data_IF_245828716128
#
_entry.id   IF_245828716128
#
_cell.length_a   1.000
_cell.length_b   1.000
_cell.length_c   1.000
_cell.angle_alpha   90.00
_cell.angle_beta   90.00
_cell.angle_gamma   90.00
#
_symmetry.space_group_name_H-M   'P 1'
#
loop_
_entity.id
_entity.type
_entity.pdbx_description
1 polymer ?
#
# COMPACT_ATOMS: atom_id res chain seq x y z
N UNK A 1 -47.91 -39.47 40.28
CA UNK A 1 -48.00 -38.56 39.80
C UNK A 1 -46.70 -37.80 39.43
N UNK A 2 -45.93 -38.25 38.75
CA UNK A 2 -46.08 -37.13 37.67
C UNK A 2 -44.84 -35.37 37.56
N UNK A 3 -44.43 -35.11 37.33
CA UNK A 3 -43.45 -35.44 35.41
C UNK A 3 -42.45 -34.51 35.56
N UNK A 4 -41.10 -35.20 35.26
CA UNK A 4 -40.30 -33.90 34.68
C UNK A 4 -39.96 -32.59 34.66
N UNK A 5 -38.85 -32.26 34.28
CA UNK A 5 -37.51 -32.50 33.84
C UNK A 5 -36.25 -31.68 33.68
N UNK A 6 -34.86 -31.68 33.97
CA UNK A 6 -34.09 -31.52 33.08
C UNK A 6 -33.61 -30.28 33.16
N UNK A 7 -32.04 -29.39 33.13
CA UNK A 7 -31.11 -30.12 32.78
C UNK A 7 -29.80 -29.07 33.53
N UNK A 8 -28.54 -29.84 33.63
CA UNK A 8 -27.17 -29.85 33.72
C UNK A 8 -26.48 -28.55 33.86
N UNK A 9 -25.66 -27.71 34.63
CA UNK A 9 -24.39 -27.48 34.39
C UNK A 9 -23.30 -27.41 35.00
N UNK A 10 -21.69 -27.22 35.55
CA UNK A 10 -20.50 -27.43 35.73
C UNK A 10 -19.72 -26.22 35.99
N UNK A 11 -19.21 -26.49 37.04
CA UNK A 11 -17.84 -25.36 36.90
C UNK A 11 -16.69 -25.48 37.85
N UNK A 12 -15.61 -25.82 37.32
CA UNK A 12 -14.15 -26.02 38.35
C UNK A 12 -13.64 -24.80 39.39
N UNK A 13 -13.37 -25.68 40.52
CA UNK A 13 -12.05 -25.35 41.10
C UNK A 13 -10.84 -26.04 40.58
N UNK A 14 -9.86 -24.61 40.41
CA UNK A 14 -8.61 -25.56 40.32
C UNK A 14 -7.90 -25.51 42.15
N UNK A 15 -6.96 -25.91 42.33
CA UNK A 15 -6.08 -26.56 43.37
C UNK A 15 -5.06 -25.78 43.95
N UNK A 16 -4.12 -25.68 45.10
CA UNK A 16 -3.63 -24.69 45.54
C UNK A 16 -1.77 -25.79 45.47
N UNK A 17 -0.57 -25.12 45.18
CA UNK A 17 0.32 -25.15 45.78
C UNK A 17 1.66 -27.12 45.52
N UNK A 18 2.57 -26.82 45.97
CA UNK A 18 3.82 -26.89 46.34
C UNK A 18 4.95 -27.34 45.95
N UNK A 19 6.26 -26.80 46.49
CA UNK A 19 7.72 -27.52 46.28
C UNK A 19 8.61 -26.28 44.81
N UNK A 20 9.07 -25.69 45.99
CA UNK A 20 11.25 -25.51 46.47
C UNK A 20 11.86 -26.37 45.55
N UNK A 21 12.59 -26.00 45.10
CA UNK A 21 14.11 -24.75 45.62
C UNK A 21 15.12 -24.95 45.02
N UNK A 22 16.13 -24.43 45.21
CA UNK A 22 17.69 -24.03 44.54
C UNK A 22 18.38 -23.41 43.41
N UNK A 23 18.91 -22.34 43.79
CA UNK A 23 20.19 -22.02 43.50
C UNK A 23 20.40 -21.87 41.41
N UNK A 24 20.90 -20.29 41.33
CA UNK A 24 21.78 -19.65 40.42
C UNK A 24 22.77 -20.26 39.67
N UNK A 25 23.63 -19.13 38.29
CA UNK A 25 23.36 -17.47 38.57
C UNK A 25 23.47 -17.61 36.97
N UNK A 26 23.28 -15.86 36.82
CA UNK A 26 23.86 -15.00 35.90
C UNK A 26 25.34 -15.32 34.55
N UNK A 27 24.51 -15.45 33.76
CA UNK A 27 26.28 -14.39 32.57
C UNK A 27 25.25 -14.36 31.19
N UNK A 28 25.61 -13.09 31.12
CA UNK A 28 25.07 -12.66 29.69
C UNK A 28 25.63 -12.98 28.51
N UNK A 29 25.31 -13.42 27.36
CA UNK A 29 26.10 -13.01 26.08
C UNK A 29 24.86 -12.54 24.95
N UNK A 30 24.78 -11.57 25.19
CA UNK A 30 23.90 -10.72 24.01
C UNK A 30 24.84 -11.00 22.49
N UNK A 31 24.05 -11.96 21.84
CA UNK A 31 24.89 -11.83 20.06
C UNK A 31 23.59 -11.12 19.30
N UNK A 32 24.36 -10.06 19.01
CA UNK A 32 23.68 -8.92 17.76
C UNK A 32 23.59 -10.04 16.65
N UNK A 33 22.48 -10.37 16.03
CA UNK A 33 22.29 -10.84 14.95
C UNK A 33 21.02 -9.66 14.40
N UNK A 34 21.45 -9.02 13.66
CA UNK A 34 20.36 -8.06 12.37
C UNK A 34 19.67 -8.95 11.57
N UNK A 35 18.90 -8.99 12.24
CA UNK A 35 18.28 -9.94 10.98
C UNK A 35 17.94 -8.80 9.74
N UNK A 36 18.49 -8.94 8.67
CA UNK A 36 18.01 -8.64 7.37
C UNK A 36 16.45 -9.11 6.97
N UNK A 37 15.57 -8.33 7.07
CA UNK A 37 14.20 -8.38 6.51
C UNK A 37 13.83 -7.52 5.20
N UNK A 38 14.79 -8.24 4.21
CA UNK A 38 14.20 -8.67 2.48
C UNK A 38 12.71 -8.34 2.72
N UNK A 39 11.97 -6.92 2.38
CA UNK A 39 10.70 -7.19 2.20
C UNK A 39 10.55 -7.53 0.29
N UNK A 40 9.38 -8.79 -0.06
CA UNK A 40 9.41 -9.19 -0.82
C UNK A 40 8.61 -8.32 -1.44
N UNK A 41 8.59 -7.81 -2.61
CA UNK A 41 8.03 -7.06 -3.51
C UNK A 41 6.84 -7.26 -4.06
N UNK A 42 5.66 -7.00 -3.28
CA UNK A 42 4.05 -7.46 -3.94
C UNK A 42 3.84 -6.25 -4.38
N UNK A 43 4.14 -6.36 -6.10
CA UNK A 43 3.11 -4.80 -6.72
C UNK A 43 2.03 -5.16 -6.38
N UNK A 44 0.76 -4.09 -6.29
CA UNK A 44 -0.38 -4.43 -6.27
C UNK A 44 -1.00 -4.52 -8.23
N UNK A 45 -2.15 -5.28 -8.19
CA UNK A 45 -2.92 -4.68 -9.08
C UNK A 45 -3.07 -4.01 -10.30
N UNK A 46 -2.89 -2.40 -9.52
CA UNK A 46 -2.61 -1.11 -9.93
C UNK A 46 -0.87 -0.87 -10.60
N UNK A 47 -0.39 -1.79 -10.63
CA UNK A 47 1.21 -1.49 -10.57
C UNK A 47 2.12 -0.73 -9.81
N UNK A 48 1.29 -0.40 -9.16
CA UNK A 48 2.43 0.32 -7.25
C UNK A 48 2.33 -1.01 -6.61
N UNK A 49 3.80 -0.24 -6.25
CA UNK A 49 4.68 -1.75 -5.09
C UNK A 49 4.47 -0.28 -3.61
N UNK A 50 4.07 -1.14 -2.44
CA UNK A 50 4.51 -0.56 -1.26
C UNK A 50 6.29 0.03 -0.96
N UNK A 51 6.16 0.41 -0.30
CA UNK A 51 7.51 1.41 -0.07
C UNK A 51 9.00 0.02 -0.22
N UNK A 52 10.08 0.10 -0.81
CA UNK A 52 11.12 -0.67 -0.46
C UNK A 52 12.26 -0.35 0.05
N UNK A 53 13.13 -0.97 1.22
CA UNK A 53 14.29 -0.27 1.87
C UNK A 53 15.42 -1.11 1.49
N UNK A 54 16.75 -0.54 0.97
CA UNK A 54 18.05 -1.17 0.66
C UNK A 54 18.94 -0.56 1.01
N UNK A 55 20.27 -0.51 1.76
CA UNK A 55 21.22 -0.10 2.20
C UNK A 55 20.78 1.43 2.88
N UNK A 56 19.66 1.67 3.66
CA UNK A 56 19.54 2.95 4.37
C UNK A 56 18.83 3.80 3.38
N UNK A 57 18.63 3.76 2.25
CA UNK A 57 17.56 4.14 0.93
C UNK A 57 16.65 3.63 1.18
N UNK A 58 14.98 4.39 0.73
CA UNK A 58 14.04 3.92 0.73
C UNK A 58 13.70 4.37 -0.48
N UNK A 59 12.39 3.58 -1.44
CA UNK A 59 12.32 3.70 -2.70
C UNK A 59 10.88 3.37 -2.71
N UNK A 60 9.88 4.99 -3.02
CA UNK A 60 8.72 4.94 -2.96
C UNK A 60 7.94 4.87 -4.39
N UNK A 61 7.27 4.21 -4.94
CA UNK A 61 6.22 4.77 -5.94
C UNK A 61 5.78 5.71 -5.85
N UNK A 62 5.19 6.52 -7.09
CA UNK A 62 4.71 8.04 -7.17
C UNK A 62 3.77 8.05 -8.12
N UNK A 63 2.80 9.09 -7.63
CA UNK A 63 1.44 9.15 -8.54
C UNK A 63 1.17 10.41 -8.79
N UNK A 64 0.61 10.82 -9.65
CA UNK A 64 -0.29 12.25 -10.19
C UNK A 64 -1.49 11.98 -9.81
N UNK A 65 -1.91 12.95 -8.92
CA UNK A 65 -3.20 12.99 -8.14
C UNK A 65 -3.49 14.45 -7.81
N UNK A 66 -5.10 15.16 -8.54
CA UNK A 66 -5.02 16.15 -8.49
C UNK A 66 -4.11 17.66 -8.65
N UNK A 67 -4.28 18.35 -8.68
CA UNK A 67 -3.37 19.92 -8.79
C UNK A 67 -3.41 20.94 -7.98
N UNK A 68 -2.29 21.67 -7.48
CA UNK A 68 -1.84 22.93 -6.75
C UNK A 68 -1.39 23.79 -7.17
N UNK A 69 -1.30 24.73 -6.64
CA UNK A 69 -0.30 26.11 -6.93
C UNK A 69 0.77 25.60 -6.10
N UNK A 70 1.74 25.79 -6.88
CA UNK A 70 3.29 25.13 -6.73
C UNK A 70 4.72 26.09 -7.41
N UNK A 71 4.79 26.58 -8.89
CA UNK A 71 5.77 26.94 -8.75
C UNK A 71 5.14 28.73 -9.75
N UNK A 72 6.05 29.65 -10.20
CA UNK A 72 6.07 30.73 -10.62
C UNK A 72 5.35 30.13 -12.29
N UNK A 73 4.01 29.79 -12.70
CA UNK A 73 4.31 29.83 -14.68
C UNK A 73 3.77 30.80 -14.86
N UNK A 74 3.69 31.73 -14.54
CA UNK A 74 3.25 32.93 -15.54
C UNK A 74 4.37 33.65 -15.57
N UNK A 75 5.26 34.02 -15.12
CA UNK A 75 6.89 34.43 -15.26
C UNK A 75 6.74 35.71 -14.56
N UNK A 76 5.85 36.37 -13.69
CA UNK A 76 5.82 37.46 -13.40
C UNK A 76 7.02 37.51 -11.46
N UNK A 77 7.41 36.40 -11.11
CA UNK A 77 8.60 36.38 -10.78
C UNK A 77 8.01 35.89 -8.78
N UNK A 78 6.76 35.93 -9.19
CA UNK A 78 5.87 35.32 -7.81
C UNK A 78 4.94 34.16 -8.21
N UNK A 79 5.07 32.58 -6.95
CA UNK A 79 4.36 31.98 -6.90
C UNK A 79 2.92 31.82 -6.22
N UNK A 80 1.79 32.24 -6.87
CA UNK A 80 0.29 33.04 -6.06
C UNK A 80 -0.60 32.30 -6.83
N UNK A 81 -1.71 32.64 -6.59
CA UNK A 81 -3.24 32.00 -7.16
C UNK A 81 -3.44 32.32 -8.31
N UNK A 82 -2.68 33.29 -9.27
CA UNK A 82 -3.12 33.93 -10.68
C UNK A 82 -2.24 32.93 -11.81
N UNK A 83 -1.15 31.92 -11.03
CA UNK A 83 -1.12 30.61 -11.36
C UNK A 83 -1.30 29.66 -12.23
N UNK A 84 -1.43 28.67 -12.94
CA UNK A 84 -2.28 27.95 -13.22
C UNK A 84 -1.31 26.35 -12.06
N UNK A 85 -2.32 26.08 -11.81
CA UNK A 85 -2.15 24.93 -10.85
C UNK A 85 -1.48 23.68 -11.82
N UNK A 86 -0.80 23.23 -10.77
CA UNK A 86 0.49 22.13 -11.17
C UNK A 86 -0.07 20.68 -10.56
N UNK A 87 0.31 19.55 -11.46
CA UNK A 87 -0.09 18.48 -10.72
C UNK A 87 0.54 17.94 -9.24
N UNK A 88 0.12 17.55 -8.43
CA UNK A 88 0.66 17.12 -6.95
C UNK A 88 1.05 15.88 -7.38
N UNK A 89 2.17 15.65 -6.77
CA UNK A 89 3.36 14.61 -6.96
C UNK A 89 3.06 13.68 -5.25
N UNK A 90 2.51 12.52 -5.72
CA UNK A 90 2.02 11.72 -4.17
C UNK A 90 3.42 10.60 -4.01
N UNK A 91 4.05 10.29 -2.59
CA UNK A 91 4.38 9.48 -2.38
C UNK A 91 3.45 8.29 -2.07
N UNK A 92 3.40 6.96 -2.72
CA UNK A 92 2.71 5.85 -1.62
C UNK A 92 3.32 4.92 -0.66
N UNK A 93 2.82 5.54 0.22
CA UNK A 93 3.56 4.69 1.62
C UNK A 93 2.65 3.35 2.13
N UNK A 94 1.19 3.21 1.35
CA UNK A 94 1.21 1.84 1.30
C UNK A 94 -0.06 1.44 0.17
N UNK A 95 -0.06 0.09 -0.32
CA UNK A 95 -0.95 -0.09 -1.18
C UNK A 95 -1.69 -1.46 -0.50
N UNK A 96 -2.62 -1.31 -0.24
CA UNK A 96 -3.79 -2.66 -0.01
C UNK A 96 -5.00 -3.09 -0.61
N UNK A 97 -4.88 -3.91 -1.61
CA UNK A 97 -5.74 -3.89 -2.57
C UNK A 97 -6.13 -2.72 -3.97
N UNK A 98 -7.25 -1.87 -3.53
CA UNK A 98 -7.62 -0.70 -4.18
C UNK A 98 -7.24 0.90 -3.50
N UNK A 99 -6.75 0.53 -1.91
CA UNK A 99 -6.44 1.53 -1.36
C UNK A 99 -5.18 1.69 -1.76
N UNK A 100 -4.48 2.84 -1.78
CA UNK A 100 -3.33 3.38 -1.58
C UNK A 100 -2.96 4.94 -0.71
N UNK A 101 -2.61 4.62 0.38
CA UNK A 101 -2.11 6.06 1.51
C UNK A 101 -0.70 6.49 0.68
N UNK A 102 -1.50 7.72 0.60
CA UNK A 102 -0.24 8.64 -0.20
C UNK A 102 -0.01 9.72 0.63
N UNK A 103 1.00 10.73 0.76
CA UNK A 103 1.61 11.62 1.51
C UNK A 103 2.38 12.49 0.05
N UNK A 104 2.10 13.84 -0.09
CA UNK A 104 2.62 14.41 -0.58
C UNK A 104 3.91 14.48 -1.01
N UNK A 105 4.95 15.12 -1.99
CA UNK A 105 6.23 14.64 -2.05
C UNK A 105 6.87 16.00 -1.34
N UNK A 106 6.34 17.19 -1.40
CA UNK A 106 6.16 18.35 -1.32
C UNK A 106 5.51 18.77 -0.16
N UNK A 107 5.88 19.98 0.49
CA UNK A 107 5.09 20.42 1.37
C UNK A 107 4.19 21.97 0.64
N UNK A 108 2.60 21.64 0.18
CA UNK A 108 2.32 22.33 -0.67
C UNK A 108 2.07 23.68 -0.59
N UNK A 109 1.62 23.98 0.66
CA UNK A 109 1.20 25.26 1.23
C UNK A 109 1.75 25.82 2.66
N UNK A 110 1.87 26.59 3.01
CA UNK A 110 2.42 27.15 4.45
C UNK A 110 1.26 28.10 5.12
N UNK A 111 0.50 27.59 6.52
CA UNK A 111 -0.32 28.33 7.27
C UNK A 111 -0.08 27.67 8.56
N UNK A 112 -0.43 28.17 9.71
CA UNK A 112 -0.70 27.67 11.04
C UNK A 112 -1.56 26.46 10.87
N UNK A 113 -1.34 25.73 12.00
CA UNK A 113 -2.11 24.62 12.65
C UNK A 113 -3.19 25.02 13.02
N UNK A 114 -3.25 26.33 13.69
CA UNK A 114 -4.57 27.25 14.72
C UNK A 114 -4.15 28.35 14.67
N UNK A 115 -5.11 29.33 13.82
CA UNK A 115 -4.75 30.71 13.82
C UNK A 115 -5.17 31.38 14.88
N UNK A 116 -5.13 31.37 15.98
CA UNK A 116 -4.96 31.48 17.77
C UNK A 116 -4.52 30.50 18.57
N UNK A 117 -3.48 31.18 19.01
CA UNK A 117 -2.76 30.52 20.49
C UNK A 117 -3.39 30.08 21.37
N UNK A 118 -3.88 28.69 21.55
CA UNK A 118 -5.17 28.28 22.36
C UNK A 118 -4.67 26.50 22.57
N UNK A 119 -5.45 26.25 23.59
CA UNK A 119 -5.28 24.96 23.36
C UNK A 119 -6.33 24.40 22.74
N UNK A 120 -5.47 23.27 21.82
CA UNK A 120 -6.23 22.76 20.69
C UNK A 120 -5.97 21.30 20.10
N UNK A 121 -7.25 20.96 19.33
CA UNK A 121 -6.94 19.40 19.08
C UNK A 121 -6.66 19.00 17.47
N UNK A 122 -6.52 18.01 17.07
CA UNK A 122 -6.65 17.73 15.07
C UNK A 122 -8.09 18.12 15.05
N UNK A 123 -8.87 17.63 15.82
CA UNK A 123 -10.14 17.67 15.18
C UNK A 123 -10.60 19.24 15.66
N UNK A 124 -10.52 20.13 16.02
CA UNK A 124 -11.00 21.60 16.49
C UNK A 124 -9.55 22.55 15.51
N UNK A 125 -8.66 22.07 15.20
CA UNK A 125 -8.10 22.97 14.58
C UNK A 125 -8.18 23.84 13.17
N UNK A 126 -8.08 24.89 13.00
CA UNK A 126 -8.40 25.75 11.88
C UNK A 126 -7.79 25.04 10.47
N UNK A 127 -6.75 24.60 10.27
CA UNK A 127 -5.77 23.41 9.59
C UNK A 127 -6.71 22.21 8.85
N UNK A 128 -7.33 21.21 10.04
CA UNK A 128 -8.42 20.33 9.41
C UNK A 128 -9.45 20.79 8.46
N UNK A 129 -10.37 22.21 9.21
CA UNK A 129 -11.43 22.49 8.62
C UNK A 129 -10.47 22.88 6.94
N UNK A 130 -9.54 23.79 6.54
CA UNK A 130 -9.12 24.33 5.42
C UNK A 130 -8.97 22.96 4.58
N UNK A 131 -8.21 22.11 5.41
CA UNK A 131 -7.39 20.74 4.65
C UNK A 131 -9.06 20.12 4.17
N UNK A 132 -10.25 19.90 4.41
CA UNK A 132 -11.47 19.28 4.35
C UNK A 132 -12.37 19.93 3.54
N UNK A 133 -11.98 21.28 3.91
CA UNK A 133 -12.68 22.11 2.60
C UNK A 133 -12.12 23.28 1.53
N UNK A 134 -11.97 24.07 2.21
CA UNK A 134 -10.92 24.56 1.26
C UNK A 134 -9.92 24.16 -0.11
N UNK A 135 -8.82 23.52 0.85
CA UNK A 135 -7.83 22.61 0.21
C UNK A 135 -8.65 22.02 -0.59
N UNK A 136 -9.24 20.95 -0.51
CA UNK A 136 -9.94 19.49 -1.22
C UNK A 136 -10.57 20.06 -2.10
N UNK A 137 -11.23 21.56 -1.99
CA UNK A 137 -12.26 21.94 -3.47
C UNK A 137 -11.54 22.68 -4.09
N UNK A 138 -10.04 23.22 -4.20
CA UNK A 138 -9.32 23.60 -4.63
C UNK A 138 -8.01 22.66 -5.63
N UNK A 139 -7.68 21.66 -4.56
CA UNK A 139 -7.08 20.87 -5.28
C UNK A 139 -7.32 19.23 -6.29
N UNK A 140 -8.47 18.92 -6.37
CA UNK A 140 -8.85 17.90 -6.31
C UNK A 140 -10.69 18.46 -6.99
N UNK A 141 -10.73 17.77 -8.41
CA UNK A 141 -12.23 17.42 -9.24
C UNK A 141 -13.27 17.21 -8.59
N UNK A 142 -14.09 17.37 -9.21
CA UNK A 142 -15.66 16.74 -8.51
C UNK A 142 -15.17 14.73 -8.59
N UNK A 143 -14.65 14.30 -9.71
CA UNK A 143 -13.83 12.90 -9.61
C UNK A 143 -13.24 12.75 -8.96
N UNK A 144 -11.88 13.93 -8.80
CA UNK A 144 -10.98 13.33 -8.13
C UNK A 144 -11.46 13.13 -6.49
N UNK A 145 -12.44 14.59 -6.00
CA UNK A 145 -13.00 14.58 -4.61
C UNK A 145 -13.96 12.84 -4.43
N UNK A 146 -14.35 11.91 -5.28
CA UNK A 146 -15.22 10.76 -5.15
C UNK A 146 -13.96 9.83 -4.88
N UNK A 147 -12.62 9.90 -5.39
CA UNK A 147 -11.53 8.69 -5.39
C UNK A 147 -10.86 8.65 -4.16
N UNK A 148 -11.14 10.00 -3.64
CA UNK A 148 -10.18 10.12 -1.79
C UNK A 148 -11.42 9.83 -1.13
N UNK A 149 -10.49 8.34 -0.37
CA UNK A 149 -11.51 7.56 0.54
C UNK A 149 -11.69 8.83 2.03
N UNK A 150 -12.92 8.59 2.32
CA UNK A 150 -13.51 9.26 3.86
C UNK A 150 -12.42 8.01 4.64
N UNK A 151 -11.85 8.72 5.58
CA UNK A 151 -10.76 7.61 6.51
C UNK A 151 -11.44 8.19 8.05
N UNK A 152 -11.04 6.65 8.70
CA UNK A 152 -11.37 7.12 10.46
C UNK A 152 -9.69 7.34 10.87
N UNK A 153 -9.00 8.67 11.20
CA UNK A 153 -8.13 9.17 11.73
C UNK A 153 -8.43 9.18 12.92
N UNK A 154 -7.20 8.38 13.17
CA UNK A 154 -7.10 8.07 14.64
C UNK A 154 -5.91 9.03 15.65
N UNK A 155 -6.54 9.83 16.64
CA UNK A 155 -5.54 10.94 17.14
C UNK A 155 -5.18 10.70 18.35
N UNK A 156 -3.96 9.68 18.01
CA UNK A 156 -3.04 9.15 19.39
C UNK A 156 -2.38 10.20 20.00
N UNK A 157 -2.01 10.30 21.27
CA UNK A 157 -1.29 10.90 22.08
C UNK A 157 -0.39 10.97 22.17
N UNK A 158 0.36 12.22 22.31
CA UNK A 158 2.32 12.48 22.39
C UNK A 158 2.82 10.76 22.33
N UNK A 159 3.74 10.42 21.72
CA UNK A 159 4.42 9.61 22.18
C UNK A 159 5.42 9.94 23.49
N UNK A 160 5.93 10.98 23.47
CA UNK A 160 6.79 11.02 24.99
C UNK A 160 5.95 12.16 26.19
N UNK A 161 5.27 12.62 25.56
CA UNK A 161 4.51 13.53 26.71
C UNK A 161 2.87 13.18 27.03
N UNK A 162 2.37 12.11 26.47
CA UNK A 162 1.20 11.83 26.60
C UNK A 162 0.10 12.94 26.66
N UNK A 163 0.93 14.10 25.85
CA UNK A 163 -0.59 15.59 25.54
C UNK A 163 -1.58 14.68 24.70
N UNK A 164 -2.54 14.87 25.18
CA UNK A 164 -3.73 14.25 24.64
C UNK A 164 -3.98 14.44 23.00
N UNK A 165 -4.47 13.47 22.57
CA UNK A 165 -4.52 13.94 21.01
C UNK A 165 -5.68 14.25 20.54
N UNK A 166 -6.85 14.21 20.83
CA UNK A 166 -8.35 14.29 21.06
C UNK A 166 -9.10 13.12 20.11
N UNK A 167 -10.22 13.27 19.85
CA UNK A 167 -11.11 12.43 19.43
C UNK A 167 -10.51 11.50 18.39
N UNK A 168 -11.04 10.36 17.70
CA UNK A 168 -10.67 9.73 16.12
C UNK A 168 -11.81 11.17 15.48
N UNK A 169 -11.07 11.20 14.29
CA UNK A 169 -11.66 12.29 13.56
C UNK A 169 -12.44 11.31 12.06
N UNK A 170 -13.18 11.71 10.90
CA UNK A 170 -13.79 11.45 9.79
C UNK A 170 -13.04 11.93 8.99
N UNK A 171 -12.07 12.37 8.09
CA UNK A 171 -11.32 13.09 7.04
C UNK A 171 -11.26 12.27 5.62
N UNK A 172 -11.14 13.27 5.12
CA UNK A 172 -10.34 12.97 3.41
C UNK A 172 -9.49 13.27 3.95
N UNK A 173 -9.09 14.35 3.62
CA UNK A 173 -7.46 14.77 3.67
C UNK A 173 -6.57 15.13 5.34
N UNK A 174 -5.63 14.74 5.45
CA UNK A 174 -5.14 15.15 6.82
C UNK A 174 -3.49 15.30 6.68
N UNK A 175 -2.84 15.43 7.99
CA UNK A 175 -1.47 15.17 7.88
C UNK A 175 -1.06 13.57 8.42
N UNK A 176 0.23 13.44 8.52
CA UNK A 176 0.84 12.69 8.93
C UNK A 176 0.72 12.43 10.63
N UNK A 177 0.68 11.51 11.88
CA UNK A 177 1.29 11.61 13.09
C UNK A 177 2.38 10.91 13.11
N UNK A 178 2.55 10.92 14.63
CA UNK A 178 4.37 10.89 15.04
C UNK A 178 4.74 9.03 14.44
N UNK A 179 3.79 8.39 14.92
CA UNK A 179 3.61 7.15 14.48
C UNK A 179 3.60 6.67 12.94
N UNK A 180 2.65 7.33 11.96
CA UNK A 180 2.94 7.01 10.48
C UNK A 180 4.49 7.72 10.43
N UNK A 181 4.91 8.75 10.27
CA UNK A 181 6.09 8.98 10.23
C UNK A 181 7.42 8.43 10.91
N UNK A 182 7.16 7.21 11.71
CA UNK A 182 8.04 6.28 12.19
C UNK A 182 7.92 4.94 12.09
N UNK A 183 6.86 4.78 10.90
CA UNK A 183 6.42 3.47 10.35
C UNK A 183 7.58 2.97 9.27
N UNK A 184 8.12 2.04 9.80
CA UNK A 184 8.90 1.42 8.22
C UNK A 184 8.45 0.57 7.34
N UNK A 185 6.69 0.22 7.76
CA UNK A 185 6.38 0.17 6.80
C UNK A 185 5.82 1.22 5.12
N UNK A 186 5.67 2.39 5.94
CA UNK A 186 5.40 3.33 5.07
C UNK A 186 7.03 4.05 4.53
N UNK A 187 8.42 3.41 4.64
CA UNK A 187 9.38 3.86 4.59
C UNK A 187 9.82 5.18 5.02
N UNK A 188 9.53 4.86 6.21
CA UNK A 188 10.00 5.94 7.30
C UNK A 188 11.10 5.46 8.36
N UNK A 189 12.20 5.79 8.64
CA UNK A 189 13.04 5.47 10.33
C UNK A 189 12.30 5.53 11.17
N UNK A 190 12.22 4.49 11.72
CA UNK A 190 11.55 4.00 13.27
C UNK A 190 12.59 4.77 14.34
N UNK A 191 13.42 5.35 14.24
CA UNK A 191 14.22 6.39 14.84
C UNK A 191 13.70 7.85 15.00
N UNK A 192 12.92 8.32 14.94
CA UNK A 192 12.04 9.00 15.58
C UNK A 192 12.98 10.54 16.14
N UNK A 193 13.78 10.29 16.89
CA UNK A 193 14.71 11.55 17.44
C UNK A 193 15.99 11.52 16.41
N UNK A 194 15.99 10.72 15.20
CA UNK A 194 17.55 10.66 14.41
C UNK A 194 17.10 11.77 12.92
N UNK A 195 18.43 12.10 12.52
CA UNK A 195 18.04 13.22 10.95
C UNK A 195 17.80 11.60 10.31
N UNK A 196 17.40 12.13 8.94
CA UNK A 196 16.29 10.84 8.36
C UNK A 196 15.54 11.50 6.77
N UNK A 197 16.64 11.19 6.24
CA UNK A 197 16.51 11.43 4.59
C UNK A 197 14.64 11.41 4.06
N UNK A 198 14.58 9.76 4.83
CA UNK A 198 12.85 9.62 4.35
C UNK A 198 11.85 10.79 5.06
N UNK A 199 12.19 11.47 6.30
CA UNK A 199 11.13 12.19 6.62
C UNK A 199 11.75 13.80 5.74
N UNK A 200 12.61 14.19 5.35
CA UNK A 200 13.54 15.42 4.93
C UNK A 200 11.97 15.86 3.84
N UNK A 201 11.65 17.18 3.58
CA UNK A 201 10.78 17.79 2.82
C UNK A 201 11.09 19.13 2.29
N UNK A 202 10.72 19.31 1.03
CA UNK A 202 11.16 19.99 0.34
C UNK A 202 10.08 21.19 0.16
N UNK A 203 9.53 22.60 0.16
CA UNK A 203 8.37 22.92 0.23
C UNK A 203 8.41 23.35 -1.39
N UNK A 204 7.21 23.88 -2.21
CA UNK A 204 6.51 24.66 -3.21
C UNK A 204 7.40 25.87 -2.94
N UNK A 205 7.15 26.09 -3.85
CA UNK A 205 7.75 27.95 -3.87
C UNK A 205 6.42 28.81 -4.36
N UNK A 206 5.10 27.99 -3.90
CA UNK A 206 4.28 28.62 -3.19
C UNK A 206 4.17 29.12 -2.10
N UNK A 207 4.42 27.67 -1.25
CA UNK A 207 4.44 27.46 0.01
C UNK A 207 5.62 28.51 0.46
N UNK A 208 6.90 28.74 -0.43
CA UNK A 208 7.40 29.60 0.37
C UNK A 208 7.33 31.17 -0.08
N UNK A 209 6.55 31.43 -0.61
CA UNK A 209 5.61 32.64 -1.02
C UNK A 209 4.62 33.04 0.07
N UNK A 210 4.29 31.84 0.69
CA UNK A 210 3.01 31.53 1.83
C UNK A 210 4.01 31.79 3.13
N UNK A 211 5.40 32.25 3.16
CA UNK A 211 6.50 32.17 4.20
C UNK A 211 7.05 30.61 4.86
N UNK A 212 6.87 29.77 4.04
CA UNK A 212 7.47 28.95 4.70
C UNK A 212 8.81 29.11 4.60
N UNK A 213 9.30 28.71 5.96
CA UNK A 213 11.01 28.05 6.03
C UNK A 213 11.57 27.65 5.19
N UNK A 214 12.79 28.06 4.81
CA UNK A 214 13.56 26.86 4.25
C UNK A 214 14.86 27.18 5.07
N UNK A 215 15.46 25.89 4.91
CA UNK A 215 17.07 26.04 5.22
C UNK A 215 17.89 26.78 3.74
N UNK A 216 18.79 27.73 4.57
CA UNK A 216 19.47 28.09 3.67
C UNK A 216 21.21 28.29 3.28
N UNK A 217 21.39 27.34 4.32
CA UNK A 217 22.86 26.99 4.29
C UNK A 217 23.18 25.09 4.63
N UNK A 218 24.18 24.80 4.56
CA UNK A 218 24.33 23.04 4.62
C UNK A 218 23.85 22.20 4.06
N UNK A 219 24.19 21.00 4.50
CA UNK A 219 23.48 19.61 4.31
C UNK A 219 22.04 19.82 3.49
N UNK A 220 21.02 20.47 3.87
CA UNK A 220 20.13 20.18 4.14
C UNK A 220 19.37 21.79 3.15
N UNK A 221 20.01 22.44 2.65
CA UNK A 221 19.30 23.32 2.06
C UNK A 221 18.46 23.09 0.93
N UNK A 222 17.21 24.21 1.01
CA UNK A 222 15.92 24.03 0.32
C UNK A 222 15.12 23.59 1.26
N UNK A 223 15.40 22.54 2.60
CA UNK A 223 14.43 21.57 3.38
C UNK A 223 13.53 22.71 4.03
N UNK A 224 12.35 22.36 4.33
CA UNK A 224 11.47 23.20 5.26
C UNK A 224 10.94 22.08 6.19
N UNK A 225 10.77 22.74 7.33
CA UNK A 225 9.72 22.20 8.60
C UNK A 225 7.99 21.89 7.87
N UNK A 226 7.67 20.63 8.57
CA UNK A 226 6.59 20.32 8.37
C UNK A 226 5.48 19.64 9.28
N UNK A 227 4.17 19.76 9.42
CA UNK A 227 3.30 19.87 9.94
C UNK A 227 2.74 18.45 10.61
N UNK A 228 2.35 17.55 11.94
CA UNK A 228 2.07 16.48 11.78
C UNK A 228 0.91 17.00 12.74
N UNK A 229 -0.21 16.27 12.47
CA UNK A 229 -1.46 15.85 13.32
C UNK A 229 -1.35 15.59 14.91
N UNK A 230 -0.04 14.98 15.27
CA UNK A 230 0.01 15.00 16.66
C UNK A 230 -0.03 15.78 17.38
N UNK A 231 -0.59 16.23 18.98
CA UNK A 231 -0.09 17.61 19.77
C UNK A 231 1.45 17.12 19.85
N UNK A 232 1.50 18.28 20.30
CA UNK A 232 3.51 18.54 21.28
C UNK A 232 3.35 18.51 22.50
N UNK A 233 4.19 18.64 23.27
CA UNK A 233 4.67 19.00 24.82
C UNK A 233 3.47 19.26 25.92
N UNK A 234 2.38 20.38 25.38
CA UNK A 234 1.01 20.83 25.33
C UNK A 234 0.70 21.04 24.54
N UNK A 235 -1.08 20.85 24.30
CA UNK A 235 -2.10 21.25 24.26
C UNK A 235 -2.34 22.58 22.88
N UNK A 236 -1.33 23.66 23.17
CA UNK A 236 -1.23 24.66 22.03
C UNK A 236 0.18 24.60 21.43
N UNK A 237 0.89 23.66 21.73
CA UNK A 237 2.16 23.14 20.80
C UNK A 237 2.06 22.06 20.01
N UNK A 238 2.54 21.67 18.67
CA UNK A 238 2.16 21.03 17.77
C UNK A 238 3.49 20.27 17.15
N UNK A 239 3.69 18.41 17.06
CA UNK A 239 4.42 17.97 16.41
C UNK A 239 5.01 18.30 15.33
N UNK A 240 6.21 18.42 14.87
CA UNK A 240 6.26 18.59 13.57
C UNK A 240 7.56 18.23 13.40
N UNK A 241 8.19 17.64 12.02
CA UNK A 241 9.50 17.02 11.16
C UNK A 241 10.59 18.50 11.24
N UNK A 242 11.53 18.27 11.23
CA UNK A 242 12.49 19.69 11.20
C UNK A 242 12.95 19.31 9.74
N UNK A 243 14.18 20.39 8.98
CA UNK A 243 14.78 20.22 7.96
C UNK A 243 15.82 19.10 7.40
N UNK A 244 15.96 18.48 8.78
CA UNK A 244 17.08 17.56 8.55
C UNK A 244 16.39 15.92 8.41
N UNK A 245 15.29 16.12 9.35
CA UNK A 245 14.06 14.65 9.25
C UNK A 245 14.19 14.21 10.19
N UNK A 246 14.50 15.12 11.46
CA UNK A 246 14.62 14.89 13.35
C UNK A 246 12.90 15.33 13.31
N UNK A 247 12.17 13.79 14.35
CA UNK A 247 10.59 14.31 14.53
C UNK A 247 10.93 15.25 15.76
N UNK A 248 10.33 16.43 15.84
CA UNK A 248 10.24 16.95 17.13
C UNK A 248 8.52 16.64 17.92
N UNK A 249 8.60 16.08 19.03
CA UNK A 249 7.58 16.05 19.67
C UNK A 249 7.16 17.22 20.62
N UNK A 250 8.27 17.70 21.11
CA UNK A 250 8.09 19.29 22.01
C UNK A 250 7.12 19.89 21.46
N UNK A 251 7.17 19.72 20.10
CA UNK A 251 6.44 21.11 19.02
C UNK A 251 6.63 22.37 18.77
N UNK A 252 5.98 22.78 18.27
CA UNK A 252 5.84 24.38 18.08
C UNK A 252 4.82 25.01 18.10
N UNK A 253 4.32 26.26 18.68
CA UNK A 253 3.55 27.16 18.88
C UNK A 253 2.01 26.59 17.64
N UNK A 254 0.73 26.46 17.98
CA UNK A 254 -0.50 26.38 16.87
C UNK A 254 -0.45 27.39 16.05
N UNK A 255 -0.01 28.49 16.36
CA UNK A 255 -0.06 29.40 15.45
C UNK A 255 1.35 29.90 14.75
N UNK A 256 2.10 29.09 14.81
CA UNK A 256 3.31 28.95 13.80
C UNK A 256 3.22 29.35 12.45
N UNK A 257 3.50 29.91 11.59
CA UNK A 257 3.03 30.22 10.19
C UNK A 257 3.93 30.62 9.54
N UNK A 258 5.34 29.67 9.87
CA UNK A 258 6.67 29.30 9.00
C UNK A 258 6.32 27.82 8.63
N UNK A 259 5.58 27.08 8.89
CA UNK A 259 6.07 25.43 9.10
C UNK A 259 4.59 25.58 7.87
N UNK A 260 5.76 24.01 6.63
CA UNK A 260 4.65 23.63 5.38
C UNK A 260 3.59 22.44 6.19
N UNK A 261 2.67 22.65 5.40
CA UNK A 261 1.54 21.46 5.03
C UNK A 261 2.21 20.93 3.96
N UNK A 262 2.25 19.36 4.63
CA UNK A 262 2.02 18.65 3.44
C UNK A 262 1.07 17.31 3.94
N UNK A 263 0.23 17.44 3.13
CA UNK A 263 -1.27 16.27 2.57
C UNK A 263 -0.63 15.03 3.06
N UNK A 264 -2.07 14.55 3.43
CA UNK A 264 -1.80 12.79 2.85
C UNK A 264 -3.14 12.61 3.21
N UNK A 265 -3.34 11.23 2.37
CA UNK A 265 -4.73 10.67 2.14
C UNK A 265 -4.87 9.52 1.48
N UNK A 266 -5.82 8.98 1.35
CA UNK A 266 -6.05 7.30 1.05
C UNK A 266 -7.01 7.55 -0.57
N UNK A 267 -6.42 6.75 -1.66
CA UNK A 267 -7.17 7.16 -2.90
C UNK A 267 -7.76 5.57 -3.22
N UNK A 268 -8.73 5.62 -3.67
CA UNK A 268 -9.16 4.59 -4.47
C UNK A 268 -8.35 4.36 -6.10
N UNK A 269 -8.04 3.49 -6.04
CA UNK A 269 -7.14 3.23 -6.76
C UNK A 269 -7.62 2.58 -8.51
N UNK A 270 -9.12 2.16 -7.80
CA UNK A 270 -9.93 1.70 -9.03
C UNK A 270 -10.31 2.98 -9.66
N UNK A 271 -10.23 4.28 -9.64
CA UNK A 271 -10.58 5.08 -10.13
C UNK A 271 -9.40 5.38 -10.94
N UNK A 272 -10.05 6.05 -12.00
CA UNK A 272 -9.31 6.63 -13.44
C UNK A 272 -8.63 7.94 -13.19
N UNK A 273 -8.25 8.70 -12.32
CA UNK A 273 -8.58 9.91 -11.82
C UNK A 273 -6.80 10.20 -10.85
N UNK A 274 -6.32 9.23 -11.47
CA UNK A 274 -4.31 9.20 -10.76
C UNK A 274 -3.68 8.69 -11.76
N UNK A 275 -2.31 9.08 -12.10
CA UNK A 275 -1.41 8.50 -12.78
C UNK A 275 -0.01 8.44 -12.19
N UNK A 276 0.41 7.00 -13.10
CA UNK A 276 1.72 6.69 -12.16
C UNK A 276 2.77 7.58 -12.20
N UNK A 277 3.73 8.10 -11.33
CA UNK A 277 4.76 9.65 -11.51
C UNK A 277 6.13 8.92 -11.66
N UNK A 278 6.52 7.34 -11.56
CA UNK A 278 7.65 6.94 -12.01
C UNK A 278 8.17 6.85 -9.98
N UNK A 279 9.59 6.42 -10.10
CA UNK A 279 9.71 5.95 -8.18
C UNK A 279 10.66 7.61 -7.88
N UNK A 280 10.51 7.75 -6.09
CA UNK A 280 11.22 8.76 -5.27
C UNK A 280 11.88 7.87 -5.07
N UNK A 281 13.08 8.11 -4.25
CA UNK A 281 14.41 7.81 -3.17
C UNK A 281 14.78 9.10 -2.45
N UNK A 282 14.70 8.64 -1.82
CA UNK A 282 15.15 9.23 -0.21
C UNK A 282 16.42 9.52 0.02
N UNK A 283 17.05 9.23 -0.91
CA UNK A 283 18.79 10.17 -1.80
C UNK A 283 18.74 10.79 -3.04
N UNK A 284 17.90 10.81 -3.29
CA UNK A 284 17.19 11.34 -4.44
C UNK A 284 17.09 13.03 -3.96
N UNK A 285 18.19 14.38 -4.68
CA UNK A 285 17.70 15.36 -4.17
C UNK A 285 16.30 16.04 -5.17
N UNK A 286 15.49 16.72 -5.14
CA UNK A 286 14.17 16.93 -5.21
C UNK A 286 14.47 17.98 -6.33
N UNK A 287 15.30 18.69 -6.65
CA UNK A 287 15.69 19.11 -8.07
C UNK A 287 16.22 17.82 -9.40
N UNK A 288 14.97 17.69 -9.62
CA UNK A 288 15.15 17.53 -11.47
C UNK A 288 13.65 17.71 -11.71
N UNK A 289 13.43 18.63 -12.76
CA UNK A 289 12.10 18.81 -13.80
C UNK A 289 10.83 18.20 -13.56
N UNK A 290 10.21 18.92 -13.45
CA UNK A 290 8.22 18.86 -14.51
C UNK A 290 8.64 18.29 -15.65
N UNK A 291 8.73 16.51 -15.28
CA UNK A 291 7.73 15.82 -16.22
C UNK A 291 6.80 16.29 -16.75
N UNK A 292 6.82 16.89 -17.64
CA UNK A 292 5.14 17.46 -18.40
C UNK A 292 4.15 15.84 -17.67
N UNK A 293 3.23 15.64 -17.30
CA UNK A 293 2.53 14.37 -16.93
C UNK A 293 2.27 13.60 -18.75
N UNK A 294 3.80 12.75 -18.80
CA UNK A 294 3.39 11.65 -20.59
C UNK A 294 2.60 11.31 -20.24
N UNK A 295 1.65 11.51 -21.54
CA UNK A 295 0.47 10.39 -21.71
C UNK A 295 1.23 8.69 -21.32
N UNK A 296 0.32 8.15 -20.38
CA UNK A 296 0.66 7.26 -20.00
C UNK A 296 1.53 6.30 -20.86
N UNK A 297 1.95 5.55 -20.47
CA UNK A 297 2.97 4.45 -20.74
C UNK A 297 1.93 3.80 -21.90
N UNK A 298 2.31 3.89 -23.40
CA UNK A 298 1.72 3.19 -24.24
C UNK A 298 1.26 1.87 -24.02
N UNK A 299 0.13 1.81 -23.22
CA UNK A 299 -0.45 0.30 -22.91
C UNK A 299 -1.38 0.29 -23.81
N UNK A 300 -0.16 -0.82 -24.45
CA UNK A 300 -1.40 -1.68 -25.64
C UNK A 300 -2.63 -1.64 -25.35
N UNK A 301 -3.48 -1.42 -26.41
CA UNK A 301 -5.13 -0.89 -25.45
C UNK A 301 -5.55 -2.65 -25.27
N UNK A 302 -5.79 -2.46 -23.99
CA UNK A 302 -6.18 -4.34 -23.63
C UNK A 302 -7.16 -4.46 -24.65
N UNK A 303 -7.38 -5.42 -25.48
CA UNK A 303 -8.64 -5.73 -26.58
C UNK A 303 -9.06 -7.08 -25.16
N UNK A 304 -10.01 -6.46 -24.21
CA UNK A 304 -10.74 -7.19 -23.42
C UNK A 304 -11.67 -8.51 -24.24
N UNK A 305 -11.56 -8.69 -25.65
CA UNK A 305 -11.98 -9.22 -26.15
C UNK A 305 -11.19 -10.58 -26.66
N UNK A 306 -10.28 -10.51 -25.59
CA UNK A 306 -9.02 -11.72 -25.71
C UNK A 306 -8.54 -11.97 -23.81
N UNK A 307 -8.41 -13.50 -24.45
CA UNK A 307 -7.76 -14.44 -22.91
C UNK A 307 -5.87 -14.32 -23.41
N UNK A 308 -5.12 -13.38 -22.54
CA UNK A 308 -3.45 -13.30 -22.72
C UNK A 308 -2.94 -14.42 -21.76
N UNK A 309 -2.12 -15.13 -22.40
CA UNK A 309 -1.62 -16.18 -21.83
C UNK A 309 0.07 -15.70 -21.12
N UNK A 310 0.70 -15.43 -20.49
CA UNK A 310 2.12 -15.64 -20.44
C UNK A 310 2.97 -16.78 -20.26
N UNK A 311 3.72 -17.80 -20.50
CA UNK A 311 4.54 -19.03 -19.49
C UNK A 311 6.18 -18.44 -19.87
N UNK A 312 6.11 -19.04 -18.71
CA UNK A 312 8.09 -18.94 -18.67
C UNK A 312 8.74 -20.07 -17.53
N UNK A 313 9.69 -20.10 -17.83
CA UNK A 313 10.87 -21.14 -16.74
C UNK A 313 10.86 -20.50 -15.65
N UNK A 314 10.62 -21.40 -14.52
CA UNK A 314 10.61 -21.00 -13.10
C UNK A 314 12.13 -20.72 -12.69
N UNK A 315 13.07 -21.71 -13.15
CA UNK A 315 14.22 -21.39 -12.67
C UNK A 315 15.60 -20.40 -13.40
N UNK A 316 14.34 -19.65 -14.47
CA UNK A 316 15.85 -18.96 -15.51
C UNK A 316 14.04 -17.54 -15.91
N UNK A 317 14.17 -16.60 -14.88
CA UNK A 317 13.20 -15.74 -15.02
C UNK A 317 13.77 -14.17 -15.77
N UNK A 318 15.17 -15.35 -16.24
CA UNK A 318 15.94 -13.91 -16.98
C UNK A 318 15.79 -14.68 -18.04
N UNK A 319 15.10 -15.23 -18.82
CA UNK A 319 15.13 -15.99 -20.34
C UNK A 319 13.93 -15.78 -20.62
N UNK A 320 13.83 -15.80 -22.08
CA UNK A 320 12.77 -15.40 -23.41
C UNK A 320 11.64 -16.25 -22.73
N UNK A 321 10.28 -15.94 -23.36
CA UNK A 321 9.06 -17.18 -22.34
C UNK A 321 8.90 -18.38 -22.96
N UNK A 322 8.34 -19.56 -22.34
CA UNK A 322 8.67 -20.95 -22.91
C UNK A 322 7.83 -20.95 -24.23
N UNK A 323 8.56 -20.92 -25.38
CA UNK A 323 7.59 -21.67 -26.39
C UNK A 323 6.95 -22.95 -26.67
N UNK A 324 6.08 -23.18 -27.55
CA UNK A 324 5.13 -24.34 -27.90
C UNK A 324 4.68 -24.89 -26.20
N UNK A 325 4.46 -24.02 -25.15
CA UNK A 325 3.60 -24.92 -23.82
C UNK A 325 2.10 -24.76 -24.88
N UNK A 326 1.45 -25.75 -24.15
CA UNK A 326 0.01 -25.96 -24.80
C UNK A 326 -0.95 -26.10 -23.54
N UNK A 327 -2.02 -25.01 -23.94
CA UNK A 327 -3.26 -24.42 -22.70
C UNK A 327 -4.52 -24.86 -23.41
N UNK A 328 -4.95 -25.07 -22.45
CA UNK A 328 -6.43 -25.43 -22.49
C UNK A 328 -7.31 -24.80 -21.32
N UNK A 329 -8.24 -23.82 -21.98
CA UNK A 329 -9.20 -23.32 -21.27
C UNK A 329 -10.72 -24.03 -21.14
N UNK A 330 -11.32 -24.31 -20.13
CA UNK A 330 -12.15 -25.52 -20.02
C UNK A 330 -13.49 -24.34 -20.45
N UNK A 331 -14.24 -24.96 -21.63
CA UNK A 331 -15.25 -24.01 -22.14
C UNK A 331 -14.85 -22.80 -22.75
N UNK A 332 -13.40 -22.44 -23.28
CA UNK A 332 -13.00 -21.09 -24.24
C UNK A 332 -12.80 -22.01 -25.50
N UNK A 333 -11.29 -22.53 -25.34
CA UNK A 333 -10.77 -23.20 -26.34
C UNK A 333 -8.99 -23.60 -25.66
N UNK A 334 -8.08 -23.90 -26.81
CA UNK A 334 -7.22 -24.52 -26.89
C UNK A 334 -6.04 -23.88 -27.62
N UNK A 335 -4.75 -23.17 -27.16
CA UNK A 335 -3.85 -22.69 -27.99
C UNK A 335 -2.06 -23.23 -27.59
N UNK A 336 -1.23 -22.71 -27.79
CA UNK A 336 -0.15 -23.27 -27.57
C UNK A 336 0.86 -22.03 -27.61
N UNK A 337 1.68 -21.80 -26.80
CA UNK A 337 2.58 -19.94 -26.72
C UNK A 337 3.65 -20.30 -28.44
N UNK A 338 3.54 -18.67 -28.44
CA UNK A 338 4.94 -18.15 -29.80
C UNK A 338 6.10 -18.34 -28.96
N UNK A 339 7.09 -18.13 -29.38
CA UNK A 339 8.73 -17.81 -29.06
C UNK A 339 9.27 -16.86 -27.99
N UNK A 340 7.92 -15.48 -27.61
CA UNK A 340 7.65 -14.79 -26.81
C UNK A 340 7.17 -15.56 -25.17
N UNK A 341 7.09 -16.84 -25.24
CA UNK A 341 6.02 -17.69 -24.06
C UNK A 341 4.35 -16.87 -24.29
N UNK A 342 4.09 -16.21 -25.52
CA UNK A 342 2.97 -15.38 -25.17
C UNK A 342 1.35 -16.72 -26.09
N UNK A 343 1.00 -16.82 -25.51
CA UNK A 343 -0.87 -16.91 -26.06
C UNK A 343 -2.09 -15.93 -26.23
N UNK A 344 -2.97 -16.49 -27.13
CA UNK A 344 -3.97 -15.55 -26.99
C UNK A 344 -5.47 -16.30 -27.14
N UNK A 345 -6.12 -16.24 -26.93
CA UNK A 345 -7.64 -16.84 -27.05
C UNK A 345 -8.54 -15.49 -26.77
N UNK A 346 -9.68 -15.70 -27.67
CA UNK A 346 -10.78 -15.26 -28.36
C UNK A 346 -11.82 -15.11 -26.92
N UNK A 347 -12.18 -14.46 -25.63
CA UNK A 347 -12.62 -14.43 -24.68
C UNK A 347 -14.53 -14.68 -24.97
N UNK A 348 -14.85 -15.86 -25.14
CA UNK A 348 -16.03 -15.98 -25.34
C UNK A 348 -17.13 -16.13 -24.49
N UNK A 349 -17.22 -15.41 -23.17
CA UNK A 349 -17.93 -15.63 -21.96
C UNK A 349 -19.16 -14.43 -22.29
N UNK A 350 -20.15 -15.01 -21.99
CA UNK A 350 -21.47 -14.67 -22.03
C UNK A 350 -21.96 -14.03 -20.66
N UNK A 351 -21.30 -14.60 -19.75
CA UNK A 351 -21.66 -14.00 -18.09
C UNK A 351 -20.81 -12.88 -17.72
N UNK A 352 -21.04 -12.71 -16.96
CA UNK A 352 -19.90 -10.95 -16.40
C UNK A 352 -18.92 -11.71 -15.72
N UNK A 353 -18.95 -13.01 -15.16
CA UNK A 353 -17.76 -13.28 -14.74
C UNK A 353 -18.11 -15.37 -14.73
N UNK A 354 -16.72 -16.16 -14.70
CA UNK A 354 -17.14 -17.48 -14.96
C UNK A 354 -15.58 -18.08 -14.21
N UNK A 355 -15.95 -19.04 -13.32
CA UNK A 355 -14.64 -19.71 -13.17
C UNK A 355 -13.99 -20.81 -14.37
N UNK A 356 -13.21 -20.61 -15.07
CA UNK A 356 -12.77 -21.57 -15.81
C UNK A 356 -10.96 -22.94 -15.08
N UNK A 357 -11.12 -23.55 -15.57
CA UNK A 357 -10.15 -24.54 -15.25
C UNK A 357 -9.38 -24.22 -16.25
N UNK A 358 -7.68 -24.45 -16.27
CA UNK A 358 -6.69 -24.15 -17.09
C UNK A 358 -5.64 -25.06 -16.76
N UNK A 359 -5.36 -25.54 -18.08
CA UNK A 359 -4.50 -26.46 -18.18
C UNK A 359 -3.21 -26.46 -18.76
N UNK A 360 -1.95 -26.37 -18.66
CA UNK A 360 -1.02 -26.16 -19.41
C UNK A 360 0.26 -26.95 -19.16
N UNK A 361 0.70 -27.30 -20.42
CA UNK A 361 1.72 -28.56 -20.79
C UNK A 361 3.09 -28.32 -21.50
N UNK A 362 3.86 -29.17 -21.08
CA UNK A 362 4.78 -28.73 -21.88
C UNK A 362 6.16 -29.51 -21.65
N UNK A 363 6.87 -30.10 -22.88
CA UNK A 363 7.77 -31.60 -22.70
C UNK A 363 8.57 -31.32 -22.07
N UNK A 364 9.11 -32.00 -20.75
CA UNK A 364 10.39 -31.70 -20.33
C UNK A 364 9.53 -30.91 -18.49
N UNK A 365 8.80 -30.34 -19.09
CA UNK A 365 7.86 -29.87 -17.46
C UNK A 365 6.87 -30.40 -17.14
N UNK A 366 6.67 -29.93 -15.51
CA UNK A 366 5.37 -30.57 -15.14
C UNK A 366 4.25 -30.00 -15.38
N UNK A 367 3.05 -30.71 -15.08
CA UNK A 367 1.89 -30.18 -15.93
C UNK A 367 1.35 -29.40 -14.90
N UNK A 368 0.30 -28.25 -15.14
CA UNK A 368 0.00 -27.26 -14.42
C UNK A 368 -1.77 -26.79 -14.80
N UNK A 369 -2.49 -27.24 -13.71
CA UNK A 369 -3.75 -27.57 -13.61
C UNK A 369 -4.65 -26.14 -12.54
N UNK A 370 -5.11 -25.11 -12.65
CA UNK A 370 -5.38 -24.46 -11.83
C UNK A 370 -6.61 -23.84 -12.09
N UNK A 371 -7.76 -23.21 -11.01
CA UNK A 371 -9.07 -22.72 -11.56
C UNK A 371 -8.59 -21.41 -11.24
N UNK A 372 -9.20 -20.13 -12.43
CA UNK A 372 -9.54 -19.19 -11.75
C UNK A 372 -10.75 -18.38 -12.82
N UNK A 373 -10.82 -16.78 -12.40
CA UNK A 373 -11.95 -16.43 -12.86
C UNK A 373 -12.39 -16.03 -14.23
N UNK A 374 -12.49 -15.92 -14.86
CA UNK A 374 -12.04 -15.30 -16.21
C UNK A 374 -13.77 -13.70 -16.27
N UNK A 375 -13.26 -12.96 -16.84
CA UNK A 375 -14.60 -11.90 -16.56
C UNK A 375 -14.70 -11.67 -18.35
N UNK A 376 -16.37 -11.13 -18.57
CA UNK A 376 -16.56 -10.61 -19.61
C UNK A 376 -16.30 -9.93 -20.40
N UNK A 377 -16.09 -9.83 -21.74
CA UNK A 377 -15.09 -8.38 -22.53
C UNK A 377 -15.96 -6.80 -22.06
N UNK A 378 -17.20 -6.74 -21.85
CA UNK A 378 -17.94 -5.54 -21.96
C UNK A 378 -17.59 -4.55 -20.73
N UNK A 379 -16.89 -5.44 -19.55
CA UNK A 379 -17.44 -4.99 -18.50
C UNK A 379 -16.07 -3.98 -18.48
N UNK A 380 -16.35 -2.60 -18.59
CA UNK A 380 -15.42 -1.68 -18.41
C UNK A 380 -14.56 -1.69 -17.19
N UNK A 381 -13.02 -1.46 -17.33
CA UNK A 381 -11.99 -1.28 -16.70
C UNK A 381 -11.05 -2.52 -15.62
N UNK A 382 -11.18 -3.85 -16.06
CA UNK A 382 -10.63 -4.45 -14.81
C UNK A 382 -8.79 -5.13 -15.70
N UNK A 383 -7.79 -4.04 -15.36
CA UNK A 383 -6.26 -5.25 -15.55
C UNK A 383 -6.43 -6.07 -14.21
N UNK A 384 -6.57 -6.99 -14.53
CA UNK A 384 -5.78 -8.10 -15.10
C UNK A 384 -6.45 -9.36 -15.13
N UNK A 385 -8.12 -9.24 -15.32
CA UNK A 385 -8.40 -10.98 -14.86
C UNK A 385 -8.40 -12.37 -16.29
N UNK A 386 -8.13 -11.41 -17.09
CA UNK A 386 -8.00 -12.28 -18.21
C UNK A 386 -6.36 -12.60 -18.77
N UNK A 387 -5.42 -11.71 -17.75
CA UNK A 387 -3.87 -12.28 -17.89
C UNK A 387 -3.53 -13.28 -17.18
N UNK A 388 -3.20 -13.94 -17.64
CA UNK A 388 -2.58 -15.32 -17.22
C UNK A 388 -0.87 -15.16 -17.30
N UNK A 389 -0.72 -15.38 -15.90
CA UNK A 389 0.99 -15.69 -15.63
C UNK A 389 1.61 -16.91 -15.38
N UNK A 390 2.25 -17.71 -16.27
CA UNK A 390 2.49 -19.42 -15.69
C UNK A 390 3.40 -19.47 -15.51
N UNK A 391 4.32 -19.89 -14.37
CA UNK A 391 5.73 -20.01 -14.14
C UNK A 391 5.80 -21.47 -13.63
N UNK A 392 6.45 -22.20 -14.99
CA UNK A 392 6.74 -23.70 -14.95
C UNK A 392 7.87 -24.38 -14.87
N UNK A 393 7.99 -25.00 -12.83
CA UNK A 393 9.21 -25.99 -13.40
C UNK A 393 9.26 -27.16 -14.11
N UNK A 394 10.59 -27.59 -14.44
CA UNK A 394 10.77 -28.79 -15.23
C UNK A 394 10.83 -29.72 -14.10
N UNK A 395 10.55 -30.81 -14.83
CA UNK A 395 9.83 -32.39 -14.20
C UNK A 395 11.25 -32.68 -13.81
N UNK A 396 11.11 -33.51 -12.41
CA UNK A 396 11.88 -34.09 -11.73
C UNK A 396 11.80 -35.87 -11.64
N UNK A 397 12.63 -36.67 -11.06
CA UNK A 397 12.67 -38.05 -10.78
C UNK A 397 11.85 -38.12 -9.59
N UNK A 398 10.43 -39.53 -9.62
CA UNK A 398 9.47 -39.46 -8.17
C UNK A 398 8.40 -38.13 -8.73
N UNK A 399 8.12 -37.99 -9.41
CA UNK A 399 7.37 -36.39 -9.17
C UNK A 399 5.80 -37.38 -9.90
N UNK A 400 6.26 -38.66 -10.82
CA UNK A 400 5.02 -39.20 -11.50
C UNK A 400 4.53 -39.79 -10.43
N UNK A 401 5.02 -39.92 -9.60
CA UNK A 401 4.15 -40.97 -8.20
C UNK A 401 3.52 -39.67 -6.93
N UNK A 402 4.36 -38.86 -7.03
CA UNK A 402 3.97 -37.51 -5.48
C UNK A 402 3.38 -36.70 -6.41
N UNK A 403 1.96 -36.10 -6.23
CA UNK A 403 1.32 -35.15 -6.34
C UNK A 403 2.11 -33.91 -5.63
N UNK A 404 2.30 -33.07 -6.87
CA UNK A 404 2.75 -31.45 -6.21
C UNK A 404 1.71 -30.22 -6.24
N UNK A 405 1.73 -29.23 -5.55
CA UNK A 405 0.44 -28.53 -5.34
C UNK A 405 1.38 -27.46 -5.42
N UNK A 406 1.46 -26.39 -6.68
CA UNK A 406 1.75 -24.97 -6.53
C UNK A 406 1.14 -23.77 -5.55
N UNK A 407 0.37 -24.00 -5.32
CA UNK A 407 -0.52 -22.51 -5.06
C UNK A 407 -1.94 -23.73 -4.55
N UNK A 408 -2.62 -22.61 -3.03
CA UNK A 408 -3.71 -22.63 -2.91
C UNK A 408 -4.60 -21.43 -3.30
N UNK A 409 -5.71 -21.87 -3.61
CA UNK A 409 -6.86 -20.30 -3.53
C UNK A 409 -7.59 -20.67 -2.80
N UNK A 410 -8.01 -19.65 -1.81
CA UNK A 410 -9.16 -19.95 -1.16
C UNK A 410 -11.27 -19.19 -1.77
N UNK A 411 -12.13 -19.96 -1.16
CA UNK A 411 -13.38 -19.47 -0.94
C UNK A 411 -14.02 -20.25 0.07
N UNK A 412 -14.63 -18.92 0.40
CA UNK A 412 -16.21 -19.35 1.01
C UNK A 412 -17.09 -19.71 -0.05
N UNK A 413 -17.83 -20.83 0.49
CA UNK A 413 -19.27 -20.91 -0.26
C UNK A 413 -19.84 -20.10 -0.81
N UNK A 414 -19.92 -20.63 -2.36
CA UNK A 414 -20.65 -20.20 -3.56
C UNK A 414 -22.21 -19.04 -3.44
N UNK A 415 -21.74 -17.83 -3.19
CA UNK A 415 -22.24 -16.56 -4.40
C UNK A 415 -21.28 -15.52 -4.11
N UNK A 416 -20.51 -15.52 -5.14
CA UNK A 416 -19.97 -13.80 -5.85
C UNK A 416 -20.06 -13.27 -5.59
N UNK A 417 -19.69 -12.12 -4.74
CA UNK A 417 -19.49 -10.25 -4.62
C UNK A 417 -18.66 -10.71 -3.21
N UNK A 418 -17.63 -9.21 -3.76
CA UNK A 418 -17.27 -8.29 -2.78
C UNK A 418 -15.71 -8.76 -2.14
N UNK A 419 -14.77 -7.83 -3.65
CA UNK A 419 -13.12 -8.06 -3.24
C UNK A 419 -12.17 -7.31 -1.99
N UNK A 420 -11.10 -7.42 -1.65
CA UNK A 420 -10.06 -6.81 -0.52
C UNK A 420 -9.92 -8.42 0.02
N UNK A 421 -8.77 -7.69 0.87
CA UNK A 421 -7.91 -8.76 1.23
C UNK A 421 -8.69 -9.08 3.17
N UNK A 422 -8.55 -10.95 3.05
CA UNK A 422 -9.89 -11.28 4.39
C UNK A 422 -9.22 -11.39 5.14
N UNK A 423 -9.21 -11.51 6.60
CA UNK A 423 -9.13 -12.44 7.63
C UNK A 423 -10.41 -12.62 8.46
N UNK A 424 -9.74 -13.89 8.49
CA UNK A 424 -10.79 -15.11 8.96
C UNK A 424 -10.74 -14.97 10.43
N UNK A 425 -11.97 -15.27 10.98
CA UNK A 425 -12.60 -15.62 12.53
C UNK A 425 -11.79 -17.35 12.82
N UNK A 426 -11.18 -17.27 14.09
CA UNK A 426 -11.00 -18.51 14.36
C UNK A 426 -11.95 -19.62 14.21
N UNK A 427 -13.41 -18.98 13.97
CA UNK A 427 -14.28 -20.06 13.98
C UNK A 427 -14.97 -20.32 12.74
N UNK A 428 -14.32 -19.83 11.54
CA UNK A 428 -14.69 -20.06 10.30
C UNK A 428 -14.82 -21.39 9.33
N UNK A 429 -15.52 -21.66 8.55
CA UNK A 429 -15.42 -23.07 7.73
C UNK A 429 -14.62 -22.80 6.87
N UNK A 430 -13.39 -22.80 6.55
CA UNK A 430 -12.84 -22.25 5.05
C UNK A 430 -12.51 -23.24 4.52
N UNK A 431 -12.91 -23.57 3.14
CA UNK A 431 -12.60 -24.16 1.82
C UNK A 431 -11.81 -23.73 1.45
N UNK A 432 -10.68 -25.07 0.76
CA UNK A 432 -9.50 -24.75 0.11
C UNK A 432 -9.85 -25.30 -1.56
N UNK A 433 -9.12 -24.71 -2.63
CA UNK A 433 -8.83 -25.68 -3.62
C UNK A 433 -7.40 -25.45 -4.00
N UNK A 434 -6.81 -26.26 -3.73
CA UNK A 434 -5.53 -26.95 -4.66
C UNK A 434 -5.39 -27.00 -5.81
N UNK A 435 -4.45 -25.75 -6.34
CA UNK A 435 -3.94 -25.28 -7.83
C UNK A 435 -2.43 -26.15 -7.66
N UNK A 436 -2.99 -26.93 -8.47
CA UNK A 436 -1.82 -28.16 -8.82
C UNK A 436 -2.27 -29.54 -8.12
N UNK A 437 -2.84 -30.04 -8.75
CA UNK A 437 -2.73 -31.42 -9.11
C UNK A 437 -2.37 -32.21 -10.60
N UNK A 438 -0.97 -32.80 -10.14
CA UNK A 438 -0.43 -33.31 -11.14
C UNK A 438 -0.83 -34.93 -11.15
N UNK A 439 -1.27 -35.75 -12.49
CA UNK A 439 -2.08 -36.56 -12.49
C UNK A 439 -3.47 -37.41 -12.38
N UNK A 440 -4.32 -36.29 -12.49
CA UNK A 440 -5.30 -36.39 -12.15
C UNK A 440 -5.79 -37.15 -11.09
N UNK A 441 -5.03 -37.76 -9.69
CA UNK A 441 -5.59 -38.67 -8.97
C UNK A 441 -6.09 -37.31 -8.11
N UNK A 442 -7.09 -37.41 -7.19
CA UNK A 442 -7.48 -36.45 -6.26
C UNK A 442 -6.35 -36.64 -4.69
N UNK A 443 -6.00 -36.00 -4.69
CA UNK A 443 -5.23 -35.74 -3.19
C UNK A 443 -6.19 -36.29 -1.72
N UNK A 444 -5.62 -37.72 -1.23
CA UNK A 444 -6.14 -38.50 0.05
C UNK A 444 -6.21 -37.44 0.92
N UNK A 445 -5.53 -36.27 1.35
CA UNK A 445 -5.95 -35.13 2.31
C UNK A 445 -4.58 -34.39 1.99
N UNK A 446 -5.06 -32.87 2.67
CA UNK A 446 -3.89 -31.60 2.56
C UNK A 446 -3.03 -31.53 4.04
N UNK A 447 -1.95 -31.04 4.05
CA UNK A 447 -1.24 -30.82 4.90
C UNK A 447 -1.46 -29.03 4.92
N UNK A 448 -1.44 -28.23 6.15
CA UNK A 448 -0.94 -26.63 6.08
C UNK A 448 -0.08 -26.77 6.90
N UNK A 449 1.44 -26.42 6.97
CA UNK A 449 2.04 -25.87 7.94
C UNK A 449 2.17 -24.77 8.40
N UNK A 450 1.92 -24.56 9.86
CA UNK A 450 2.01 -23.04 10.27
C UNK A 450 3.13 -22.53 10.89
N UNK A 451 3.96 -21.88 10.56
CA UNK A 451 5.34 -21.53 10.76
C UNK A 451 4.44 -20.46 12.45
#
# INVERSE_FOLDING_TARGET
>A
MTKIGKRSLAVLAAGAMLLTSFNMPFAETESKAATQMTAEKSTSAYGLSNPAMSDGVTTWDCIYFGKYWQEDTNGDGTADQNDEKQPIKWRVLSVDGDDAFVVADRALDCQPYNETYEDVTWETCTLRTWLNGTFINDAFSTEEQSAVKTTAVVNEDNIEYGTLGGNTTSDKIFLLSQKEVKNLKYGFDSDYYAECKSRQCKPSTYAVENHCWTRNSDGYVGNCWWWLRSPGSASYVVAYVYDDGWGRDGGRGVCGTDVGVRPALHINLSSSSWKYAGKMSSDSDSSTTTAEPSSAPDMDTVDASEIAVSVSDYDDLSAKGLEGAEITIDGIGETTTDADGKAQLENTLSVPSEMKKIHVKKEGYRDYIYYTTLVYPELVNVFVTNRQSISMKKKQEGDDVNPYVSSIVYYSDEIAKTCGGQHFAASDRVTFRACGVWNAKKPGYYQLYRD
#
